data_IF_835363117648
#
_entry.id   IF_835363117648
#
_cell.length_a   1.000
_cell.length_b   1.000
_cell.length_c   1.000
_cell.angle_alpha   90.00
_cell.angle_beta   90.00
_cell.angle_gamma   90.00
#
_symmetry.space_group_name_H-M   'P 1'
#
loop_
_entity.id
_entity.type
_entity.pdbx_description
1 polymer ?
#
# COMPACT_ATOMS: atom_id res chain seq x y z
N UNK A 1 -9.68 5.83 -2.52
CA UNK A 1 -8.17 5.91 -3.63
C UNK A 1 -7.74 4.75 -3.84
N UNK A 2 -7.62 3.63 -2.66
CA UNK A 2 -6.76 2.58 -2.80
C UNK A 2 -8.54 0.93 -3.01
N UNK A 3 -8.66 0.67 -1.96
CA UNK A 3 -9.13 -0.73 -1.86
C UNK A 3 -10.21 -0.25 -0.77
N UNK A 4 -11.67 -1.52 -0.49
CA UNK A 4 -12.28 -1.27 0.43
C UNK A 4 -11.53 -2.25 1.33
N UNK A 5 -11.35 -1.88 2.77
CA UNK A 5 -10.41 -1.87 4.01
C UNK A 5 -10.77 -1.20 4.92
N UNK A 6 -11.09 -2.23 6.54
CA UNK A 6 -10.98 -1.87 7.74
C UNK A 6 -9.49 -1.49 8.36
N UNK A 7 -8.46 -0.69 8.09
CA UNK A 7 -7.58 0.17 8.41
C UNK A 7 -7.92 0.54 9.45
N UNK A 8 -7.52 0.64 10.66
CA UNK A 8 -6.66 1.70 11.50
C UNK A 8 -5.33 2.16 11.86
N UNK A 9 -5.18 3.23 12.02
CA UNK A 9 -3.58 3.98 12.36
C UNK A 9 -2.82 3.36 14.12
N UNK A 10 -3.49 1.60 13.97
CA UNK A 10 -2.35 1.56 15.16
C UNK A 10 -1.32 0.21 15.00
N UNK A 11 -0.57 0.04 15.56
CA UNK A 11 0.87 -0.77 15.38
C UNK A 11 -0.03 -2.18 15.39
N UNK A 12 0.53 -2.80 15.11
CA UNK A 12 -0.16 -4.52 15.09
C UNK A 12 -1.77 -4.76 14.63
N UNK A 13 -2.54 -3.78 14.00
CA UNK A 13 -3.92 -4.08 13.64
C UNK A 13 -3.74 -4.77 12.67
N UNK A 14 -4.57 -5.69 12.47
CA UNK A 14 -4.19 -6.36 11.30
C UNK A 14 -5.72 -5.91 10.70
N UNK A 15 -5.67 -6.36 9.26
CA UNK A 15 -6.89 -5.81 8.65
C UNK A 15 -6.89 -6.27 6.96
N UNK A 16 -8.12 -6.21 5.99
CA UNK A 16 -7.74 -6.17 4.91
C UNK A 16 -7.76 -5.45 4.03
N UNK A 17 -7.19 -5.70 2.69
CA UNK A 17 -7.51 -4.50 1.65
C UNK A 17 -8.52 -6.30 0.84
N UNK A 18 -9.41 -5.31 -0.07
CA UNK A 18 -10.24 -6.34 -0.50
C UNK A 18 -10.55 -5.78 -1.81
N UNK A 19 -9.81 -6.52 -2.99
CA UNK A 19 -10.04 -5.94 -4.46
C UNK A 19 -11.57 -6.65 -4.90
N UNK A 20 -12.18 -5.28 -6.27
CA UNK A 20 -13.23 -5.58 -6.64
C UNK A 20 -13.42 -7.07 -7.43
N UNK A 21 -12.13 -7.40 -7.84
CA UNK A 21 -11.84 -8.66 -8.25
C UNK A 21 -12.11 -10.21 -7.43
N UNK A 22 -12.34 -9.67 -6.13
CA UNK A 22 -12.75 -10.36 -5.43
C UNK A 22 -11.09 -11.25 -4.29
N UNK A 23 -10.01 -10.49 -4.74
CA UNK A 23 -8.75 -10.65 -4.56
C UNK A 23 -8.89 -10.06 -3.29
N UNK A 24 -8.23 -10.56 -1.74
CA UNK A 24 -7.84 -10.21 -0.58
C UNK A 24 -6.55 -10.11 -0.30
N UNK A 25 -5.71 -9.15 0.53
CA UNK A 25 -4.58 -9.44 1.06
C UNK A 25 -4.71 -9.14 2.34
N UNK A 26 -3.75 -10.03 3.22
CA UNK A 26 -3.48 -9.92 4.75
C UNK A 26 -2.69 -8.52 4.97
N UNK A 27 -3.25 -7.60 6.04
CA UNK A 27 -2.29 -6.53 6.31
C UNK A 27 -1.92 -6.75 7.53
N UNK A 28 -0.91 -5.82 8.17
CA UNK A 28 -0.70 -5.65 9.29
C UNK A 28 0.03 -4.49 10.10
N UNK A 29 -0.61 -3.38 10.62
CA UNK A 29 0.32 -2.40 10.50
C UNK A 29 1.09 -2.26 11.28
N UNK A 30 3.04 -1.73 10.60
CA UNK A 30 4.17 -1.67 11.24
C UNK A 30 4.40 -0.53 11.96
N UNK A 31 4.03 0.41 10.81
CA UNK A 31 5.02 1.98 11.71
C UNK A 31 3.97 2.61 11.16
N UNK A 32 3.40 3.61 12.42
CA UNK A 32 2.56 4.71 12.51
C UNK A 32 3.38 6.05 13.28
N UNK A 33 3.68 6.58 12.29
CA UNK A 33 4.44 7.79 12.71
C UNK A 33 3.82 9.19 11.89
N UNK A 34 3.08 9.94 12.95
CA UNK A 34 1.99 10.98 11.96
C UNK A 34 2.53 11.81 11.21
N UNK A 35 2.20 12.29 9.97
CA UNK A 35 2.74 13.25 9.05
C UNK A 35 4.14 12.87 8.80
N UNK A 36 4.29 11.70 8.97
CA UNK A 36 5.84 11.38 8.11
C UNK A 36 6.07 10.16 7.80
N UNK A 37 5.71 8.94 8.64
CA UNK A 37 5.84 7.56 8.24
C UNK A 37 4.49 6.69 8.23
N UNK A 38 4.48 5.78 7.31
CA UNK A 38 3.34 4.40 7.81
C UNK A 38 4.00 3.49 6.56
N UNK A 39 3.87 2.50 7.58
CA UNK A 39 4.53 1.30 6.69
C UNK A 39 3.38 -0.48 7.53
N UNK A 40 3.06 -0.96 6.15
CA UNK A 40 2.50 -2.04 6.86
C UNK A 40 2.14 -3.07 5.67
N UNK A 41 2.41 -4.74 6.34
CA UNK A 41 2.30 -5.67 5.53
C UNK A 41 1.02 -5.67 4.92
N UNK A 42 1.57 -6.38 3.35
CA UNK A 42 0.82 -6.65 1.95
C UNK A 42 1.21 -7.39 1.33
N UNK A 43 0.45 -8.96 2.13
CA UNK A 43 0.43 -10.05 1.79
C UNK A 43 -0.43 -10.90 1.11
N UNK A 44 0.09 -11.81 -0.02
CA UNK A 44 -0.96 -12.41 -0.48
C UNK A 44 -0.70 -14.10 -0.41
N UNK A 45 -1.33 -15.02 0.28
CA UNK A 45 -1.03 -15.72 1.28
C UNK A 45 -1.40 -16.83 -0.10
N UNK A 46 -1.05 -17.61 -0.75
CA UNK A 46 -0.56 -19.01 -1.58
C UNK A 46 0.29 -20.04 -1.23
N UNK A 47 -0.34 -21.37 -1.35
CA UNK A 47 0.60 -22.78 -1.23
C UNK A 47 1.42 -22.62 -2.62
N UNK A 48 1.26 -22.01 -3.84
CA UNK A 48 1.91 -21.62 -5.00
C UNK A 48 3.45 -20.92 -4.33
N UNK A 49 4.30 -20.83 -4.04
CA UNK A 49 5.41 -19.60 -4.36
C UNK A 49 5.34 -18.94 -5.36
N UNK A 50 4.93 -19.09 -6.24
CA UNK A 50 5.25 -17.91 -7.26
C UNK A 50 3.99 -16.96 -7.15
N UNK A 51 3.25 -17.52 -6.25
CA UNK A 51 1.71 -16.26 -6.36
C UNK A 51 2.08 -15.96 -4.51
N UNK A 52 2.57 -16.88 -3.79
CA UNK A 52 3.13 -16.22 -2.27
C UNK A 52 3.50 -14.66 -1.92
N UNK A 53 3.18 -13.77 -2.00
CA UNK A 53 3.84 -12.88 -1.57
C UNK A 53 3.86 -12.20 -0.52
N UNK A 54 5.10 -11.64 -0.11
CA UNK A 54 5.37 -11.32 1.78
C UNK A 54 5.86 -10.26 0.94
N UNK A 55 5.04 -9.03 1.44
CA UNK A 55 5.75 -7.81 0.72
C UNK A 55 5.47 -6.63 1.96
N UNK A 56 6.17 -5.23 2.16
CA UNK A 56 5.94 -4.49 2.67
C UNK A 56 5.53 -2.87 2.29
N UNK A 57 4.53 -2.27 2.96
CA UNK A 57 4.58 -0.98 1.79
C UNK A 57 5.04 0.03 2.59
N UNK A 58 5.88 1.05 2.26
CA UNK A 58 5.57 1.96 3.28
C UNK A 58 5.43 3.35 2.66
N UNK A 59 4.84 4.71 3.01
CA UNK A 59 4.80 5.35 2.40
C UNK A 59 5.73 6.83 3.70
N UNK A 60 6.67 7.53 2.84
CA UNK A 60 7.30 8.28 3.81
C UNK A 60 6.36 9.51 2.91
N UNK A 61 6.46 10.86 3.90
CA UNK A 61 5.81 12.16 3.49
C UNK A 61 6.70 13.16 4.25
N UNK A 62 7.59 13.66 2.94
CA UNK A 62 8.47 14.86 3.29
C UNK A 62 7.60 16.50 2.90
N UNK A 63 7.27 17.11 3.87
CA UNK A 63 6.80 18.62 3.49
C UNK A 63 7.58 18.86 2.56
N UNK A 64 6.84 20.02 2.36
CA UNK A 64 7.84 21.23 1.12
C UNK A 64 7.07 22.62 1.13
N UNK A 65 7.52 23.43 0.39
CA UNK A 65 7.16 24.58 0.14
C UNK A 65 5.11 25.04 -0.31
N UNK A 66 5.30 23.77 -0.95
CA UNK A 66 4.01 23.98 -1.80
C UNK A 66 2.81 23.03 -0.97
N UNK A 67 3.39 21.62 -0.03
CA UNK A 67 2.57 20.44 0.05
C UNK A 67 3.29 19.42 0.34
N UNK A 68 3.03 18.86 0.14
CA UNK A 68 3.81 17.23 0.48
C UNK A 68 4.13 16.38 -0.71
N UNK A 69 5.85 16.14 -0.97
CA UNK A 69 6.32 15.21 -1.70
C UNK A 69 5.82 13.51 -0.85
N UNK A 70 5.06 13.17 -1.77
CA UNK A 70 4.83 11.43 -0.94
C UNK A 70 6.06 10.67 -1.81
N UNK A 71 6.80 10.08 -1.12
CA UNK A 71 7.04 8.47 -1.37
C UNK A 71 6.39 7.35 -1.08
N UNK A 72 6.29 6.40 -2.04
CA UNK A 72 5.49 4.90 -1.84
C UNK A 72 6.51 3.96 -2.19
N UNK A 73 6.98 2.83 -1.07
CA UNK A 73 7.98 2.17 -1.63
C UNK A 73 7.30 0.61 -1.14
N UNK A 74 7.25 -0.39 -2.27
CA UNK A 74 6.44 -1.90 -1.45
C UNK A 74 7.97 -2.55 -2.00
N UNK A 75 8.36 -3.33 -0.84
CA UNK A 75 9.95 -3.97 -1.04
C UNK A 75 9.44 -5.67 -0.78
N UNK A 76 9.83 -6.72 -0.74
CA UNK A 76 9.82 -7.75 -0.40
C UNK A 76 9.54 -8.86 -1.88
N UNK A 77 9.56 -8.27 -2.91
CA UNK A 77 9.30 -9.17 -3.83
C UNK A 77 10.67 -10.34 -4.53
N UNK A 78 10.18 -11.33 -4.17
CA UNK A 78 11.65 -12.69 -4.79
C UNK A 78 11.48 -12.46 -6.48
N UNK A 79 13.04 -12.85 -6.72
CA UNK A 79 13.19 -12.64 -8.23
C UNK A 79 12.25 -13.32 -9.15
N UNK A 80 11.91 -14.51 -8.66
CA UNK A 80 11.14 -15.20 -9.67
C UNK A 80 9.84 -14.46 -9.48
N UNK A 81 9.00 -13.80 -8.74
CA UNK A 81 7.92 -12.89 -8.60
C UNK A 81 7.93 -11.87 -9.50
N UNK A 82 8.15 -11.84 -10.89
CA UNK A 82 8.16 -10.81 -11.89
C UNK A 82 6.76 -10.41 -11.87
N UNK A 83 5.73 -11.09 -12.29
CA UNK A 83 4.43 -10.83 -12.38
C UNK A 83 4.12 -9.71 -11.07
N UNK A 84 4.55 -10.36 -10.21
CA UNK A 84 3.63 -9.67 -9.01
C UNK A 84 4.57 -8.32 -8.70
N UNK A 85 5.96 -7.88 -9.36
CA UNK A 85 6.19 -6.64 -8.86
C UNK A 85 6.04 -5.77 -10.52
N UNK A 86 5.57 -6.71 -11.59
CA UNK A 86 5.23 -5.77 -12.38
C UNK A 86 3.98 -5.15 -12.27
N UNK A 87 2.94 -6.18 -12.15
CA UNK A 87 1.12 -5.70 -11.57
C UNK A 87 1.43 -4.72 -10.17
N UNK A 88 2.45 -5.03 -9.73
CA UNK A 88 2.65 -3.74 -8.49
C UNK A 88 2.64 -2.20 -8.83
N UNK A 89 3.71 -2.27 -10.25
CA UNK A 89 4.15 -1.01 -10.32
C UNK A 89 2.99 -0.27 -11.43
N UNK A 90 2.40 -1.17 -11.67
CA UNK A 90 1.34 -0.53 -13.07
C UNK A 90 -0.08 -0.22 -11.87
N UNK A 91 -0.39 -1.13 -11.22
CA UNK A 91 -1.60 -1.10 -9.90
C UNK A 91 -1.25 0.34 -9.35
N UNK A 92 0.09 1.21 -8.73
CA UNK A 92 0.66 1.72 -7.71
C UNK A 92 0.64 3.46 -8.21
N UNK A 93 0.76 3.44 -9.47
CA UNK A 93 0.49 4.16 -10.87
C UNK A 93 -0.85 4.74 -10.31
N UNK A 94 -1.88 3.64 -10.80
CA UNK A 94 -2.88 4.12 -10.92
C UNK A 94 -4.20 4.90 -9.58
N UNK A 95 -3.03 3.84 -7.99
CA UNK A 95 -3.76 4.22 -7.10
C UNK A 95 -2.72 5.76 -7.01
N UNK A 96 -1.51 5.76 -7.02
CA UNK A 96 -1.35 7.13 -6.82
C UNK A 96 -1.85 8.35 -7.27
N UNK A 97 -2.73 8.31 -8.84
CA UNK A 97 -3.28 9.27 -9.38
C UNK A 97 -4.74 9.41 -8.50
N UNK A 98 -5.04 8.29 -8.58
CA UNK A 98 -6.85 8.23 -7.71
C UNK A 98 -6.66 9.15 -6.19
N UNK A 99 -5.60 8.81 -5.30
CA UNK A 99 -5.38 9.44 -4.68
C UNK A 99 -4.73 11.01 -4.49
N UNK A 100 -4.07 11.41 -5.46
CA UNK A 100 -3.58 13.03 -5.88
C UNK A 100 -5.13 13.51 -6.17
N UNK A 101 -6.74 12.83 -6.84
CA UNK A 101 -7.70 13.34 -7.52
C UNK A 101 -8.56 13.44 -5.58
N UNK A 102 -8.38 12.75 -4.76
CA UNK A 102 -9.23 12.34 -3.93
C UNK A 102 -8.43 13.45 -2.58
N UNK A 103 -7.58 13.68 -2.32
CA UNK A 103 -6.60 15.12 -1.68
C UNK A 103 -7.36 16.25 -2.47
N UNK A 104 -7.06 16.44 -3.94
CA UNK A 104 -7.38 17.52 -4.35
C UNK A 104 -8.68 17.84 -4.04
N UNK A 105 -9.78 16.60 -3.78
CA UNK A 105 -11.34 17.33 -3.38
C UNK A 105 -11.65 17.16 -1.86
N UNK A 106 -10.83 17.27 -1.18
CA UNK A 106 -10.57 17.22 -0.08
C UNK A 106 -11.02 18.78 0.21
N UNK A 107 -12.28 19.49 0.54
CA UNK A 107 -12.37 20.82 1.21
C UNK A 107 -11.65 20.88 2.18
N UNK A 108 -10.83 22.06 2.24
CA UNK A 108 -9.70 22.70 3.44
C UNK A 108 -10.40 23.57 3.66
#
# INVERSE_FOLDING_TARGET
>A
WLMKNDFAPTVGHRFNLRGEWGGVLDCEVLTVEPGRTLAYRWDHVNEDPKFDLRSIVTFTLTPTATGTHLRMEQAGFRPEQKQASGGALHGWNAFLDKLAQTVAGLET
#
